data_IF_071828337897
#
_entry.id   IF_071828337897
#
_cell.length_a   1.000
_cell.length_b   1.000
_cell.length_c   1.000
_cell.angle_alpha   90.00
_cell.angle_beta   90.00
_cell.angle_gamma   90.00
#
_symmetry.space_group_name_H-M   'P 1'
#
loop_
_entity.id
_entity.type
_entity.pdbx_description
1 polymer ?
#
# COMPACT_ATOMS: atom_id res chain seq x y z
N UNK A 1 17.11 7.67 18.82
CA UNK A 1 16.69 8.76 18.31
C UNK A 1 16.90 9.70 17.40
N UNK A 2 16.79 9.44 15.69
CA UNK A 2 17.54 10.40 15.03
C UNK A 2 16.70 10.95 14.75
N UNK A 3 17.41 12.66 14.74
CA UNK A 3 16.56 13.93 14.72
C UNK A 3 16.80 14.03 12.99
N UNK A 4 15.70 13.90 12.56
CA UNK A 4 15.82 14.42 10.55
C UNK A 4 15.37 16.17 10.67
N UNK A 5 16.25 16.71 11.02
CA UNK A 5 16.30 18.42 10.73
C UNK A 5 16.15 18.91 9.30
N UNK A 6 15.11 18.28 8.63
CA UNK A 6 14.74 18.74 7.25
C UNK A 6 12.97 18.96 6.69
N UNK A 7 12.71 20.39 6.60
CA UNK A 7 11.48 20.35 6.92
C UNK A 7 10.94 21.54 5.02
N UNK A 8 10.26 20.50 4.92
CA UNK A 8 10.07 20.98 3.09
C UNK A 8 8.58 20.94 3.23
N UNK A 9 8.05 22.23 3.39
CA UNK A 9 6.42 22.29 3.12
C UNK A 9 6.26 21.91 2.04
N UNK A 10 5.50 21.28 1.50
CA UNK A 10 5.01 20.94 -0.22
C UNK A 10 3.53 21.32 0.03
N UNK A 11 3.24 22.43 -1.42
CA UNK A 11 2.06 23.02 -0.82
C UNK A 11 1.10 22.09 -2.12
N UNK A 12 1.69 21.07 -2.82
CA UNK A 12 1.23 19.92 -3.58
C UNK A 12 0.70 18.73 -2.97
N UNK A 13 0.02 18.22 -3.46
CA UNK A 13 -0.54 16.52 -3.00
C UNK A 13 0.48 16.12 -4.04
N UNK A 14 1.38 15.65 -3.17
CA UNK A 14 2.39 13.99 -3.15
C UNK A 14 1.73 12.83 -2.99
N UNK A 15 2.31 12.21 -3.60
CA UNK A 15 1.78 11.08 -3.75
C UNK A 15 3.11 10.20 -3.64
N UNK A 16 3.06 9.59 -2.25
CA UNK A 16 4.60 9.01 -1.61
C UNK A 16 4.23 7.19 -2.20
N UNK A 17 3.95 6.92 -3.41
CA UNK A 17 4.04 5.57 -3.71
C UNK A 17 5.18 4.95 -3.61
N UNK A 18 6.47 5.01 -3.41
CA UNK A 18 7.45 4.44 -3.21
C UNK A 18 8.53 4.62 -2.27
N UNK A 19 8.09 5.46 -1.80
CA UNK A 19 9.35 5.88 -0.18
C UNK A 19 8.75 4.87 0.97
N UNK A 20 10.26 4.29 1.23
CA UNK A 20 9.69 3.35 2.81
C UNK A 20 9.24 4.80 4.01
N UNK A 21 8.06 5.18 4.24
CA UNK A 21 7.75 6.14 5.08
C UNK A 21 7.96 5.00 6.29
N UNK A 22 8.51 5.99 7.42
CA UNK A 22 9.21 5.17 8.54
C UNK A 22 8.34 5.89 9.44
N UNK A 23 7.97 6.63 9.79
CA UNK A 23 7.32 7.46 11.31
C UNK A 23 5.73 8.56 11.02
N UNK A 24 5.25 8.42 11.48
CA UNK A 24 4.58 9.61 11.83
C UNK A 24 4.76 10.73 13.02
N UNK A 25 4.48 11.44 12.03
CA UNK A 25 4.96 12.66 12.50
C UNK A 25 3.41 13.82 13.28
N UNK A 26 3.47 13.93 14.68
CA UNK A 26 2.44 14.32 15.77
C UNK A 26 3.09 15.87 16.10
N UNK A 27 1.88 16.64 16.11
CA UNK A 27 2.15 17.84 16.56
C UNK A 27 1.96 17.96 17.94
N UNK A 28 1.90 18.86 18.99
CA UNK A 28 2.40 18.93 20.21
C UNK A 28 0.47 18.72 20.60
N UNK A 29 -0.63 18.65 20.60
CA UNK A 29 -1.99 18.85 20.57
C UNK A 29 -2.04 17.09 20.28
N UNK A 30 -1.25 16.28 19.78
CA UNK A 30 -1.39 14.90 19.42
C UNK A 30 -1.95 14.66 18.30
N UNK A 31 -1.80 15.85 17.09
CA UNK A 31 -2.86 15.80 15.89
C UNK A 31 -1.81 15.20 14.83
N UNK A 32 -2.25 14.46 13.69
CA UNK A 32 -1.17 13.69 12.94
C UNK A 32 -0.42 15.19 12.07
N UNK A 33 0.57 15.64 12.27
CA UNK A 33 1.06 16.53 11.65
C UNK A 33 2.11 16.34 9.65
N UNK A 34 1.89 14.37 9.54
CA UNK A 34 2.56 14.40 8.78
C UNK A 34 3.46 13.35 8.74
N UNK A 35 3.96 12.67 7.71
CA UNK A 35 5.13 11.53 7.65
C UNK A 35 6.34 11.69 7.03
N UNK A 36 7.44 11.39 7.71
CA UNK A 36 8.77 10.72 7.46
C UNK A 36 9.19 10.11 6.88
N UNK A 37 9.79 10.08 5.82
CA UNK A 37 10.67 9.33 4.70
C UNK A 37 11.94 8.30 5.54
N UNK A 38 12.48 7.53 4.88
CA UNK A 38 13.40 7.08 5.32
C UNK A 38 15.13 7.40 4.68
N UNK A 39 15.73 7.51 5.13
CA UNK A 39 17.67 7.74 4.55
C UNK A 39 17.38 6.61 3.23
N UNK A 40 17.82 7.03 2.11
CA UNK A 40 18.20 5.55 0.94
C UNK A 40 19.15 5.82 0.48
N UNK A 41 20.26 4.84 -0.10
CA UNK A 41 21.41 4.52 -0.27
C UNK A 41 22.33 4.43 0.81
N UNK A 42 21.77 3.39 2.21
CA UNK A 42 22.39 2.99 2.92
C UNK A 42 23.33 1.96 2.61
N UNK A 43 24.30 1.36 3.29
CA UNK A 43 24.71 0.09 3.18
C UNK A 43 24.06 -0.94 4.19
N UNK A 44 24.89 -2.24 4.37
CA UNK A 44 23.94 -2.69 5.01
C UNK A 44 24.61 -2.97 7.07
N UNK A 45 25.81 -2.06 7.05
CA UNK A 45 26.79 -1.55 8.25
C UNK A 45 26.52 -0.42 8.11
N UNK A 46 25.28 0.54 7.85
CA UNK A 46 24.74 1.62 8.55
C UNK A 46 25.37 2.69 7.38
N UNK A 47 26.80 2.44 6.34
CA UNK A 47 27.41 3.32 5.75
C UNK A 47 26.66 3.95 4.41
N UNK A 48 27.03 5.66 4.55
CA UNK A 48 26.26 5.81 3.14
C UNK A 48 27.33 5.07 1.75
N UNK A 49 26.20 5.61 1.09
CA UNK A 49 26.60 4.83 -0.36
C UNK A 49 27.06 6.14 -1.13
N UNK A 50 27.17 6.21 -2.41
CA UNK A 50 27.61 7.64 -3.16
C UNK A 50 25.95 8.15 -3.59
N UNK A 51 24.88 7.03 -3.74
CA UNK A 51 23.77 7.77 -3.77
C UNK A 51 22.77 7.75 -2.84
N UNK A 52 23.23 8.10 -1.38
CA UNK A 52 22.46 8.60 -0.03
C UNK A 52 21.53 9.77 -0.13
N UNK A 53 20.55 9.81 0.26
CA UNK A 53 19.74 10.92 0.24
C UNK A 53 19.31 10.43 1.50
N UNK A 54 19.55 11.56 1.89
CA UNK A 54 18.30 12.02 3.80
C UNK A 54 16.71 11.24 3.49
N UNK A 55 15.89 11.16 4.38
CA UNK A 55 14.83 11.77 4.93
C UNK A 55 14.72 12.78 4.94
N UNK A 56 13.22 12.66 4.33
CA UNK A 56 12.42 14.30 4.46
C UNK A 56 11.26 14.20 5.62
N UNK A 57 10.77 15.02 6.01
CA UNK A 57 9.57 15.29 6.45
C UNK A 57 8.48 16.25 5.47
N UNK A 58 7.45 15.19 5.38
CA UNK A 58 6.37 15.83 4.53
C UNK A 58 5.04 15.89 5.38
N UNK A 59 4.64 17.37 5.45
CA UNK A 59 3.48 18.22 5.96
C UNK A 59 2.54 18.33 4.79
N UNK A 60 1.51 17.79 5.76
CA UNK A 60 0.21 18.16 4.74
C UNK A 60 -0.85 18.89 6.07
N UNK A 61 -1.77 19.09 5.91
CA UNK A 61 -3.53 18.96 6.12
C UNK A 61 -4.30 18.07 6.13
N UNK A 62 -3.89 17.00 5.28
CA UNK A 62 -4.61 15.66 5.30
C UNK A 62 -3.98 15.07 4.73
N UNK A 63 -3.81 13.76 5.32
CA UNK A 63 -2.68 12.60 5.17
C UNK A 63 -3.88 11.46 4.78
N UNK A 64 -3.48 10.82 3.57
CA UNK A 64 -4.25 10.01 3.20
C UNK A 64 -3.35 8.53 3.02
N UNK A 65 -3.93 7.48 4.06
CA UNK A 65 -2.98 6.23 4.41
C UNK A 65 -3.20 5.02 2.90
N UNK A 66 -3.00 4.49 2.10
CA UNK A 66 -3.49 3.50 1.14
C UNK A 66 -2.57 2.69 1.02
N UNK A 67 -2.43 2.09 2.38
CA UNK A 67 -1.44 1.11 2.28
C UNK A 67 -1.63 -0.48 2.46
N UNK A 68 -2.88 -0.86 1.80
CA UNK A 68 -3.74 -2.30 1.84
C UNK A 68 -4.25 -2.73 3.11
N UNK A 69 -4.35 -3.83 3.34
CA UNK A 69 -4.71 -4.51 4.71
C UNK A 69 -4.06 -4.53 5.73
N UNK A 70 -2.89 -4.75 5.19
CA UNK A 70 -1.68 -4.73 6.32
C UNK A 70 -0.61 -3.91 6.52
N UNK A 71 -1.45 -2.44 6.33
CA UNK A 71 -0.46 -0.76 6.56
C UNK A 71 0.32 -1.16 7.63
N UNK A 72 1.26 -0.47 7.48
CA UNK A 72 2.71 -0.22 8.22
C UNK A 72 2.23 0.77 9.54
N UNK A 73 2.41 2.38 8.93
CA UNK A 73 1.84 3.35 9.21
C UNK A 73 0.12 3.54 10.36
N UNK A 74 -1.00 2.95 9.09
CA UNK A 74 -1.98 2.63 9.72
C UNK A 74 -2.06 2.30 10.84
N UNK A 75 -1.22 0.89 11.22
CA UNK A 75 -1.52 0.20 12.26
C UNK A 75 -0.83 0.80 13.20
N UNK A 76 0.02 1.91 13.13
CA UNK A 76 0.50 2.79 14.62
C UNK A 76 -0.66 3.65 14.70
N UNK A 77 -1.61 4.50 13.74
CA UNK A 77 -2.66 5.04 13.49
C UNK A 77 -3.85 4.55 15.00
N UNK A 78 -3.97 3.10 14.25
CA UNK A 78 -5.04 2.19 14.83
C UNK A 78 -4.53 2.27 16.90
N UNK A 79 -3.22 2.75 16.99
CA UNK A 79 -3.07 2.04 18.42
C UNK A 79 -2.96 3.27 18.82
N UNK A 80 -2.48 4.63 18.37
CA UNK A 80 -2.46 5.99 18.56
C UNK A 80 -3.75 6.76 19.15
N UNK A 81 -5.28 6.42 17.86
CA UNK A 81 -5.85 7.10 18.47
C UNK A 81 -6.81 5.62 18.66
N UNK A 82 -7.09 4.92 18.75
CA UNK A 82 -7.90 3.64 19.28
C UNK A 82 -8.61 2.96 18.18
N UNK A 83 -8.36 3.78 16.98
CA UNK A 83 -9.67 3.54 15.94
C UNK A 83 -9.93 2.20 16.09
N UNK A 84 -9.72 0.87 16.17
CA UNK A 84 -10.19 -0.57 15.82
C UNK A 84 -10.95 -0.93 17.19
N UNK A 85 -10.87 -0.15 18.43
CA UNK A 85 -11.82 -0.32 19.43
C UNK A 85 -13.20 -0.58 19.42
N UNK A 86 -13.53 -2.04 19.71
CA UNK A 86 -14.62 -2.31 19.35
C UNK A 86 -15.30 -2.71 17.78
N UNK A 87 -14.53 -2.82 16.81
CA UNK A 87 -14.24 -3.37 15.52
C UNK A 87 -14.38 -4.77 15.72
N UNK A 88 -15.09 -5.34 14.99
CA UNK A 88 -15.24 -6.87 14.57
C UNK A 88 -13.32 -6.88 14.05
N UNK A 89 -12.80 -8.33 13.69
CA UNK A 89 -11.54 -9.10 13.85
C UNK A 89 -11.83 -8.88 12.24
N UNK A 90 -10.39 -7.96 11.44
CA UNK A 90 -9.99 -7.98 10.11
C UNK A 90 -10.04 -8.87 9.66
N UNK A 91 -11.31 -9.23 8.37
CA UNK A 91 -11.07 -10.56 7.19
C UNK A 91 -9.99 -9.87 6.22
N UNK A 92 -9.84 -11.38 5.84
CA UNK A 92 -8.74 -11.37 4.63
C UNK A 92 -9.11 -12.39 3.69
N UNK A 93 -9.11 -11.87 2.18
CA UNK A 93 -9.46 -12.92 1.28
C UNK A 93 -8.09 -13.04 0.88
N UNK A 94 -8.08 -14.33 0.10
CA UNK A 94 -6.53 -14.70 -0.41
C UNK A 94 -7.41 -14.75 -1.83
N UNK A 95 -6.15 -14.43 -3.09
CA UNK A 95 -6.34 -14.47 -4.57
C UNK A 95 -5.53 -15.30 -5.03
N UNK A 96 -5.27 -16.17 -5.80
CA UNK A 96 -4.14 -16.70 -6.92
C UNK A 96 -4.42 -16.29 -8.09
N UNK A 97 -3.60 -15.87 -8.75
CA UNK A 97 -3.28 -15.53 -10.05
C UNK A 97 -2.05 -16.03 -10.85
N UNK A 98 -2.74 -16.92 -11.56
CA UNK A 98 -2.25 -17.59 -12.13
C UNK A 98 -1.96 -17.24 -14.06
N UNK A 99 -0.70 -17.77 -15.05
CA UNK A 99 -0.79 -17.63 -16.21
C UNK A 99 -0.46 -19.03 -17.10
N UNK A 100 -1.25 -19.40 -17.54
CA UNK A 100 -1.11 -20.88 -18.55
C UNK A 100 -0.83 -20.69 -20.00
N UNK A 101 -0.06 -21.66 -20.32
CA UNK A 101 -0.04 -21.57 -21.70
C UNK A 101 -0.60 -23.00 -21.97
N UNK A 102 -1.67 -22.48 -22.70
CA UNK A 102 -2.60 -23.54 -23.20
C UNK A 102 -2.35 -24.28 -24.79
N UNK A 103 -3.30 -25.45 -25.12
CA UNK A 103 -3.36 -26.13 -26.31
C UNK A 103 -3.84 -24.88 -27.22
N UNK A 104 -2.54 -24.62 -28.64
CA UNK A 104 -3.41 -23.85 -29.45
C UNK A 104 -5.16 -24.30 -29.87
N UNK A 105 -4.96 -25.43 -30.10
CA UNK A 105 -6.21 -26.19 -30.09
C UNK A 105 -7.43 -26.04 -29.57
N UNK A 106 -6.96 -25.54 -28.23
CA UNK A 106 -8.41 -25.36 -27.29
C UNK A 106 -8.20 -23.72 -27.15
N UNK A 107 -7.52 -23.22 -27.46
CA UNK A 107 -7.86 -21.45 -27.32
C UNK A 107 -8.72 -21.22 -27.70
N UNK A 108 -9.61 -20.46 -27.21
CA UNK A 108 -11.02 -19.49 -27.99
C UNK A 108 -10.49 -17.42 -27.43
N UNK A 109 -9.92 -17.42 -28.18
CA UNK A 109 -9.65 -15.75 -27.81
C UNK A 109 -10.75 -15.24 -27.37
N UNK A 110 -10.43 -14.26 -26.27
CA UNK A 110 -11.18 -13.52 -25.35
C UNK A 110 -12.65 -14.24 -25.25
N UNK A 111 -12.62 -15.56 -24.90
CA UNK A 111 -12.90 -16.23 -23.94
C UNK A 111 -13.24 -15.75 -22.23
N UNK A 112 -13.93 -15.73 -21.44
CA UNK A 112 -13.76 -15.39 -20.14
C UNK A 112 -14.65 -16.22 -19.03
N UNK A 113 -14.21 -16.75 -18.67
CA UNK A 113 -15.40 -17.81 -17.50
C UNK A 113 -15.37 -17.91 -16.20
N UNK A 114 -15.95 -17.23 -15.46
CA UNK A 114 -16.48 -17.17 -14.31
C UNK A 114 -17.04 -18.91 -13.53
N UNK A 115 -15.99 -19.05 -12.66
CA UNK A 115 -16.74 -20.30 -12.09
C UNK A 115 -17.21 -19.78 -10.27
N UNK A 116 -18.34 -20.39 -9.59
CA UNK A 116 -18.45 -20.32 -8.30
C UNK A 116 -19.16 -21.55 -7.56
N UNK A 117 -18.78 -21.80 -6.31
CA UNK A 117 -18.94 -23.26 -6.27
C UNK A 117 -17.62 -24.13 -5.45
N UNK A 118 -18.88 -25.32 -4.49
CA UNK A 118 -17.72 -26.19 -4.30
C UNK A 118 -17.46 -27.44 -5.19
N UNK A 119 -16.65 -28.24 -5.87
CA UNK A 119 -15.31 -27.41 -6.08
C UNK A 119 -15.36 -27.12 -7.20
N UNK A 120 -15.70 -25.66 -7.40
CA UNK A 120 -15.64 -25.55 -8.59
C UNK A 120 -17.38 -25.83 -9.41
N UNK A 121 -18.88 -25.81 -9.10
CA UNK A 121 -19.76 -26.49 -9.34
C UNK A 121 -20.71 -25.36 -10.34
N UNK A 122 -20.30 -24.26 -10.44
CA UNK A 122 -21.26 -23.41 -11.56
C UNK A 122 -19.97 -22.65 -12.07
N UNK A 123 -19.85 -22.79 -13.34
CA UNK A 123 -19.45 -22.11 -14.63
C UNK A 123 -20.44 -20.74 -15.15
N UNK A 124 -20.36 -19.86 -14.81
CA UNK A 124 -20.47 -18.60 -15.65
C UNK A 124 -19.96 -18.29 -16.54
N UNK A 125 -20.39 -18.46 -17.90
CA UNK A 125 -20.16 -17.63 -19.48
C UNK A 125 -19.87 -16.30 -19.35
N UNK A 126 -18.86 -15.37 -18.96
CA UNK A 126 -18.77 -14.28 -19.12
C UNK A 126 -19.35 -13.78 -20.26
N UNK A 127 -20.67 -12.40 -20.42
CA UNK A 127 -20.86 -12.42 -21.62
C UNK A 127 -19.67 -11.59 -22.68
N UNK A 128 -19.74 -12.10 -23.70
CA UNK A 128 -19.51 -11.35 -24.81
C UNK A 128 -19.35 -9.89 -25.05
N UNK A 129 -19.87 -9.08 -24.33
CA UNK A 129 -20.22 -7.67 -24.66
C UNK A 129 -19.04 -6.83 -23.86
N UNK A 130 -18.37 -7.17 -23.69
CA UNK A 130 -16.83 -6.35 -23.30
C UNK A 130 -15.84 -5.83 -23.86
N UNK A 131 -15.98 -6.11 -25.32
CA UNK A 131 -14.86 -5.71 -26.61
C UNK A 131 -15.85 -4.73 -27.09
N UNK A 132 -15.90 -3.73 -26.42
CA UNK A 132 -16.16 -2.34 -27.93
C UNK A 132 -15.41 -1.04 -27.14
#
# INVERSE_FOLDING_TARGET
>A
MLYIPYKRCVRDVHIAALCSLLQLLFHEDGSLRGVATNDVGIYKDGSPKESFERGMELEAKCTIFCEGCHGHLAKQLYNTYKLRENCEPQSYGIGFKELWQIDPAKHEPGRVEHSLGWPLVCTFAGDKHLNQ
#
